data_IF_892860357096
#
_entry.id   IF_892860357096
#
_cell.length_a   1.000
_cell.length_b   1.000
_cell.length_c   1.000
_cell.angle_alpha   90.00
_cell.angle_beta   90.00
_cell.angle_gamma   90.00
#
_symmetry.space_group_name_H-M   'P 1'
#
loop_
_entity.id
_entity.type
_entity.pdbx_description
1 polymer ?
#
# COMPACT_ATOMS: atom_id res chain seq x y z
N UNK A 1 0.09 15.72 40.94
CA UNK A 1 0.44 14.96 40.50
C UNK A 1 -0.73 14.79 39.07
N UNK A 2 -0.52 15.00 37.59
CA UNK A 2 -1.46 14.61 36.82
C UNK A 2 -1.13 13.02 35.95
N UNK A 3 -2.01 12.32 36.40
CA UNK A 3 -2.37 11.28 35.91
C UNK A 3 -2.06 10.58 34.42
N UNK A 4 -1.54 10.15 33.70
CA UNK A 4 -1.73 10.00 32.24
C UNK A 4 -2.65 8.78 32.01
N UNK A 5 -4.45 9.11 31.17
CA UNK A 5 -4.75 7.94 30.86
C UNK A 5 -3.98 7.21 29.85
N UNK A 6 -3.88 5.94 30.05
CA UNK A 6 -2.88 4.97 29.08
C UNK A 6 -4.51 4.80 28.09
N UNK A 7 -4.23 4.82 26.51
CA UNK A 7 -4.79 4.79 25.68
C UNK A 7 -4.86 3.34 25.05
N UNK A 8 -5.23 2.17 25.33
CA UNK A 8 -4.74 0.57 24.78
C UNK A 8 -4.84 1.10 23.00
N UNK A 9 -3.45 0.67 22.61
CA UNK A 9 -3.84 0.22 21.36
C UNK A 9 -3.87 -1.11 21.20
N UNK A 10 -5.17 -1.11 20.38
CA UNK A 10 -5.97 -2.54 20.10
C UNK A 10 -5.01 -3.20 18.75
N UNK A 11 -4.50 -4.30 18.72
CA UNK A 11 -4.04 -5.15 18.16
C UNK A 11 -4.36 -5.65 16.99
N UNK A 12 -3.39 -5.90 15.86
CA UNK A 12 -4.29 -5.85 14.52
C UNK A 12 -5.51 -7.42 14.41
N UNK A 13 -5.17 -8.12 15.71
CA UNK A 13 -5.96 -9.57 15.68
C UNK A 13 -7.24 -8.96 16.45
N UNK A 14 -7.50 -7.83 17.00
CA UNK A 14 -8.74 -7.43 17.52
C UNK A 14 -9.61 -6.98 16.42
N UNK A 15 -8.76 -6.74 15.84
CA UNK A 15 -9.64 -6.09 14.35
C UNK A 15 -9.76 -7.19 13.54
N UNK A 16 -9.24 -8.11 12.73
CA UNK A 16 -9.71 -9.17 12.37
C UNK A 16 -11.12 -10.03 12.94
N UNK A 17 -11.24 -10.20 14.17
CA UNK A 17 -12.39 -10.70 14.99
C UNK A 17 -13.22 -9.83 14.78
N UNK A 18 -13.58 -8.65 14.64
CA UNK A 18 -14.63 -7.73 14.52
C UNK A 18 -15.18 -7.37 12.91
N UNK A 19 -14.42 -8.05 12.29
CA UNK A 19 -14.84 -8.39 10.65
C UNK A 19 -15.17 -9.27 10.41
N UNK A 20 -15.09 -10.29 11.16
CA UNK A 20 -15.60 -11.54 11.30
C UNK A 20 -17.03 -12.05 11.52
N UNK A 21 -17.40 -11.10 12.70
CA UNK A 21 -18.54 -11.15 13.33
C UNK A 21 -19.21 -10.10 12.75
N UNK A 22 -19.61 -9.66 11.57
CA UNK A 22 -20.37 -8.90 10.49
C UNK A 22 -21.02 -10.15 9.49
N UNK A 23 -22.44 -10.47 10.26
CA UNK A 23 -22.67 -11.15 9.01
C UNK A 23 -22.58 -10.89 7.58
N UNK A 24 -23.07 -11.83 7.05
CA UNK A 24 -23.64 -11.50 5.43
C UNK A 24 -24.70 -10.15 4.96
N UNK A 25 -26.02 -10.54 6.10
CA UNK A 25 -26.75 -9.91 5.84
C UNK A 25 -26.76 -8.53 6.14
N UNK A 26 -25.71 -8.34 7.43
CA UNK A 26 -25.61 -6.96 7.78
C UNK A 26 -24.66 -6.22 6.86
N UNK A 27 -23.66 -7.11 5.94
CA UNK A 27 -23.23 -6.14 4.88
C UNK A 27 -24.05 -6.09 3.98
N UNK A 28 -24.86 -7.01 3.41
CA UNK A 28 -26.03 -6.55 2.38
C UNK A 28 -27.09 -5.66 2.65
N UNK A 29 -27.22 -5.69 3.78
CA UNK A 29 -28.02 -4.04 4.05
C UNK A 29 -27.38 -2.95 4.09
N UNK A 30 -26.47 -3.23 4.20
CA UNK A 30 -25.09 -1.60 4.84
C UNK A 30 -25.14 -1.61 3.10
N UNK A 31 -24.70 -2.28 2.09
CA UNK A 31 -24.77 -2.09 1.04
C UNK A 31 -26.02 -1.65 0.00
N UNK A 32 -27.22 -2.18 0.48
CA UNK A 32 -28.37 -1.98 0.04
C UNK A 32 -28.72 -0.30 0.54
N UNK A 33 -28.47 0.06 1.37
CA UNK A 33 -28.82 1.29 2.12
C UNK A 33 -27.99 2.23 1.63
N UNK A 34 -26.54 1.78 1.54
CA UNK A 34 -25.50 3.24 0.38
C UNK A 34 -26.62 2.60 -0.98
N UNK A 35 -26.64 2.09 -1.63
CA UNK A 35 -26.88 2.06 -2.95
C UNK A 35 -28.15 2.86 -3.21
N UNK A 36 -29.20 2.19 -2.03
CA UNK A 36 -30.35 3.15 -2.20
C UNK A 36 -30.37 5.23 -2.11
N UNK A 37 -29.00 5.02 -1.56
CA UNK A 37 -28.70 6.69 -1.51
C UNK A 37 -28.21 7.58 -2.87
N UNK A 38 -27.82 6.46 -3.57
CA UNK A 38 -27.05 7.14 -4.75
C UNK A 38 -28.16 6.85 -5.76
N UNK A 39 -29.68 6.18 -5.80
CA UNK A 39 -30.37 5.54 -6.67
C UNK A 39 -31.11 6.37 -7.10
N UNK A 40 -30.96 7.07 -8.65
CA UNK A 40 -31.16 8.49 -9.44
C UNK A 40 -32.55 8.38 -9.05
N UNK A 41 -33.17 9.32 -8.25
CA UNK A 41 -34.75 9.69 -8.29
C UNK A 41 -35.03 9.89 -9.96
N UNK A 42 -36.09 8.87 -10.56
CA UNK A 42 -36.58 8.45 -11.63
C UNK A 42 -36.95 10.09 -12.34
N UNK A 43 -36.97 9.54 -13.46
CA UNK A 43 -37.26 10.61 -14.36
C UNK A 43 -39.02 11.24 -14.15
N UNK A 44 -38.89 12.19 -13.71
CA UNK A 44 -39.73 13.42 -13.05
C UNK A 44 -41.20 12.96 -14.11
N UNK A 45 -42.02 11.74 -12.76
CA UNK A 45 -43.17 12.22 -12.75
C UNK A 45 -43.85 13.72 -13.46
N UNK A 46 -44.27 14.18 -14.24
CA UNK A 46 -44.63 15.65 -15.20
C UNK A 46 -45.93 15.93 -14.96
N UNK A 47 -46.17 16.03 -13.27
CA UNK A 47 -47.13 16.17 -12.81
C UNK A 47 -47.09 17.12 -11.63
N UNK A 48 -45.55 17.75 -11.61
CA UNK A 48 -44.96 18.65 -10.30
C UNK A 48 -44.73 20.37 -11.08
N UNK A 49 -45.32 20.12 -12.49
CA UNK A 49 -44.99 21.30 -12.94
C UNK A 49 -45.49 22.53 -12.39
N UNK A 50 -46.83 22.43 -12.08
CA UNK A 50 -47.79 23.25 -11.39
C UNK A 50 -47.23 24.17 -9.66
N UNK A 51 -46.13 23.46 -9.56
CA UNK A 51 -45.49 23.91 -8.30
C UNK A 51 -44.74 25.28 -8.68
N UNK A 52 -44.05 25.54 -9.78
CA UNK A 52 -43.81 26.61 -10.28
C UNK A 52 -44.49 27.71 -10.46
N UNK A 53 -45.86 27.86 -10.02
CA UNK A 53 -46.63 28.69 -9.59
C UNK A 53 -46.10 29.44 -7.91
N UNK A 54 -45.90 30.68 -7.99
CA UNK A 54 -45.49 31.11 -6.42
C UNK A 54 -46.62 30.85 -5.93
N UNK A 55 -46.45 30.59 -4.39
CA UNK A 55 -47.45 30.96 -3.33
C UNK A 55 -48.49 31.89 -4.15
N UNK A 56 -49.68 32.01 -3.83
CA UNK A 56 -50.79 33.32 -3.35
C UNK A 56 -50.41 34.22 -3.04
N UNK A 57 -49.36 34.00 -2.22
CA UNK A 57 -48.67 35.33 -1.08
C UNK A 57 -47.26 35.38 -1.39
N UNK A 58 -46.90 34.82 -2.83
CA UNK A 58 -45.63 35.20 -3.02
C UNK A 58 -45.59 36.55 -3.67
N UNK A 59 -44.91 37.67 -3.80
CA UNK A 59 -44.78 38.67 -3.96
C UNK A 59 -43.15 38.99 -4.19
N UNK A 60 -42.78 38.60 -5.61
CA UNK A 60 -41.36 38.94 -6.05
C UNK A 60 -40.63 40.56 -5.44
N UNK A 61 -42.08 41.64 -5.08
CA UNK A 61 -41.44 42.40 -4.69
C UNK A 61 -41.22 42.67 -3.22
N UNK A 62 -41.95 41.93 -2.36
CA UNK A 62 -41.63 41.65 -0.71
C UNK A 62 -40.46 41.26 -0.46
N UNK A 63 -39.43 40.64 -0.92
CA UNK A 63 -38.32 40.06 -0.82
C UNK A 63 -37.18 40.78 -1.60
N UNK A 64 -36.09 41.13 -1.12
CA UNK A 64 -34.59 41.12 -1.82
C UNK A 64 -34.32 40.01 -2.94
N UNK A 65 -33.70 41.26 -4.48
CA UNK A 65 -33.30 40.01 -5.17
C UNK A 65 -32.19 38.97 -4.54
N UNK A 66 -31.77 37.86 -5.03
CA UNK A 66 -31.19 36.62 -4.67
C UNK A 66 -31.73 35.92 -3.36
N UNK A 67 -32.53 36.11 -2.72
CA UNK A 67 -33.30 35.38 -1.78
C UNK A 67 -33.85 34.20 -2.04
N UNK A 68 -33.63 32.77 -1.69
CA UNK A 68 -34.60 31.93 -1.99
C UNK A 68 -35.01 30.86 -0.69
N UNK A 69 -36.34 30.61 -1.15
CA UNK A 69 -37.16 29.79 0.22
C UNK A 69 -36.82 28.45 0.50
N UNK A 70 -36.27 28.04 1.74
CA UNK A 70 -36.13 26.44 2.06
C UNK A 70 -37.50 25.84 2.31
N UNK A 71 -37.66 24.36 2.11
CA UNK A 71 -38.95 23.59 2.87
C UNK A 71 -39.30 23.32 4.05
N UNK A 72 -38.97 24.37 4.74
CA UNK A 72 -39.36 24.75 6.25
C UNK A 72 -39.25 26.63 6.48
N UNK A 73 -39.26 27.39 5.83
CA UNK A 73 -38.33 28.16 5.65
C UNK A 73 -37.46 29.40 6.74
N UNK A 74 -35.96 28.91 6.13
CA UNK A 74 -35.48 30.23 6.04
C UNK A 74 -34.39 30.83 4.88
N UNK A 75 -34.64 32.23 4.65
CA UNK A 75 -34.64 32.64 3.98
C UNK A 75 -32.58 32.83 3.86
N UNK A 76 -32.41 31.87 2.59
CA UNK A 76 -30.71 31.86 2.62
C UNK A 76 -30.29 32.91 1.31
N UNK A 77 -29.34 33.66 1.53
CA UNK A 77 -28.66 34.31 -0.04
C UNK A 77 -28.10 33.41 -0.99
N UNK A 78 -28.76 33.57 -1.95
CA UNK A 78 -28.16 33.15 -3.13
C UNK A 78 -26.83 32.76 -3.51
N UNK A 79 -26.29 33.81 -3.30
CA UNK A 79 -24.95 34.17 -3.63
C UNK A 79 -24.08 33.05 -2.51
N UNK A 80 -24.31 33.63 -1.11
CA UNK A 80 -23.63 32.75 -0.42
C UNK A 80 -23.89 31.34 -0.36
N UNK A 81 -24.77 30.58 -0.71
CA UNK A 81 -25.47 29.45 -1.18
C UNK A 81 -24.43 28.68 -2.35
N UNK A 82 -24.36 29.72 -3.68
CA UNK A 82 -23.94 29.71 -4.97
C UNK A 82 -22.04 29.57 -4.37
N UNK A 83 -21.34 30.14 -3.82
CA UNK A 83 -19.92 30.59 -3.35
C UNK A 83 -19.76 29.73 -2.48
N UNK A 84 -20.38 29.32 -1.26
CA UNK A 84 -20.01 28.24 -1.05
C UNK A 84 -20.21 26.70 -1.59
N UNK A 85 -21.17 26.49 -2.50
CA UNK A 85 -21.12 25.71 -3.62
C UNK A 85 -19.36 25.03 -4.54
N UNK A 86 -19.08 26.47 -4.80
CA UNK A 86 -18.46 26.96 -5.81
C UNK A 86 -17.03 26.96 -4.71
N UNK A 87 -16.97 26.85 -3.96
CA UNK A 87 -15.67 26.87 -3.14
C UNK A 87 -15.28 25.46 -2.85
N UNK A 88 -16.56 24.36 -2.75
CA UNK A 88 -16.63 23.19 -2.44
C UNK A 88 -16.13 21.91 -3.76
N UNK A 89 -16.56 22.59 -4.71
CA UNK A 89 -16.29 22.17 -6.24
C UNK A 89 -15.05 22.35 -6.77
N UNK A 90 -14.35 23.41 -5.80
CA UNK A 90 -13.10 23.68 -5.99
C UNK A 90 -11.86 23.13 -5.36
N UNK A 91 -12.27 22.93 -4.23
CA UNK A 91 -11.84 22.24 -3.47
C UNK A 91 -11.09 20.54 -3.40
N UNK A 92 -12.61 19.85 -3.82
CA UNK A 92 -12.84 18.96 -4.31
C UNK A 92 -11.87 18.82 -5.70
N UNK A 93 -11.77 19.43 -6.33
CA UNK A 93 -11.15 19.43 -7.94
C UNK A 93 -9.90 19.43 -7.56
N UNK A 94 -9.35 20.33 -6.80
CA UNK A 94 -7.73 20.32 -6.14
C UNK A 94 -7.18 18.80 -5.24
N UNK A 95 -8.02 18.54 -4.49
CA UNK A 95 -7.74 17.05 -4.15
C UNK A 95 -7.48 16.39 -5.06
N UNK A 96 -8.58 16.08 -6.33
CA UNK A 96 -8.42 15.19 -7.00
C UNK A 96 -7.31 15.06 -7.84
N UNK A 97 -6.91 16.07 -7.94
CA UNK A 97 -5.61 16.67 -9.04
C UNK A 97 -4.31 16.25 -8.28
N UNK A 98 -4.61 16.42 -6.64
CA UNK A 98 -3.43 15.87 -5.62
C UNK A 98 -3.50 14.01 -5.01
N UNK A 99 -5.10 13.57 -5.22
CA UNK A 99 -4.52 12.35 -5.44
C UNK A 99 -4.25 11.56 -6.28
N UNK A 100 -4.28 12.54 -7.70
CA UNK A 100 -3.79 11.45 -8.67
C UNK A 100 -2.01 11.87 -9.00
N UNK A 101 -2.00 13.18 -8.48
CA UNK A 101 -0.54 12.84 -8.39
C UNK A 101 0.39 12.11 -7.38
N UNK A 102 -0.53 12.21 -6.23
CA UNK A 102 0.00 11.02 -5.24
C UNK A 102 -0.39 9.28 -6.05
N UNK A 103 -1.07 9.16 -6.68
CA UNK A 103 -1.20 7.88 -7.07
C UNK A 103 -0.19 7.48 -8.25
N UNK A 104 0.23 8.53 -9.17
CA UNK A 104 1.32 8.26 -10.18
C UNK A 104 2.34 7.94 -9.45
N UNK A 105 2.69 8.86 -8.15
CA UNK A 105 4.22 8.43 -7.46
C UNK A 105 3.79 6.91 -6.72
N UNK A 106 2.51 6.71 -6.42
CA UNK A 106 2.60 5.19 -6.21
C UNK A 106 3.18 4.52 -6.89
N UNK A 107 2.64 4.69 -8.40
CA UNK A 107 3.14 3.45 -9.24
C UNK A 107 4.25 3.69 -9.86
N UNK A 108 5.09 4.75 -9.64
CA UNK A 108 6.46 4.72 -9.71
C UNK A 108 7.05 3.92 -8.87
N UNK A 109 6.66 4.54 -7.49
CA UNK A 109 7.37 3.29 -6.10
C UNK A 109 7.34 2.00 -6.02
N UNK A 110 6.36 1.49 -7.10
CA UNK A 110 5.75 0.19 -6.72
C UNK A 110 6.72 -0.64 -8.41
N UNK A 111 6.75 0.14 -9.44
CA UNK A 111 7.75 -0.17 -10.80
C UNK A 111 9.21 0.11 -10.29
N UNK A 112 9.56 0.97 -9.30
CA UNK A 112 11.12 0.96 -8.76
C UNK A 112 11.34 -0.36 -7.99
N UNK A 113 10.31 -0.92 -6.99
CA UNK A 113 9.90 -1.89 -6.09
C UNK A 113 10.25 -3.56 -6.77
N UNK A 114 9.61 -3.28 -7.59
CA UNK A 114 9.67 -4.68 -8.43
C UNK A 114 10.94 -4.36 -8.86
N UNK A 115 12.04 -3.90 -10.00
CA UNK A 115 12.69 -3.82 -10.53
C UNK A 115 13.95 -4.22 -9.36
N UNK A 116 14.33 -3.52 -8.37
CA UNK A 116 14.74 -4.15 -7.04
C UNK A 116 14.69 -5.51 -6.51
N UNK A 117 13.40 -6.01 -6.48
CA UNK A 117 13.11 -7.37 -5.95
C UNK A 117 13.56 -8.60 -7.18
N UNK A 118 13.89 -8.26 -8.57
CA UNK A 118 14.27 -8.53 -9.62
C UNK A 118 15.94 -8.85 -9.58
N UNK A 119 16.48 -7.51 -9.12
CA UNK A 119 18.00 -7.31 -9.05
C UNK A 119 18.35 -8.03 -7.65
N UNK A 120 17.63 -8.30 -6.92
CA UNK A 120 18.03 -9.10 -5.61
C UNK A 120 18.07 -10.18 -5.75
N UNK A 121 17.02 -10.91 -6.34
CA UNK A 121 16.80 -12.21 -6.88
C UNK A 121 18.12 -12.73 -7.87
N UNK A 122 18.31 -11.86 -8.78
CA UNK A 122 19.75 -12.52 -9.73
C UNK A 122 20.76 -12.17 -8.95
N UNK A 123 20.79 -11.15 -8.40
CA UNK A 123 22.25 -11.24 -7.01
C UNK A 123 22.47 -12.40 -6.39
N UNK A 124 21.10 -12.57 -5.88
CA UNK A 124 21.15 -14.58 -5.01
C UNK A 124 21.79 -15.74 -5.90
N UNK A 125 21.13 -14.99 -6.92
CA UNK A 125 21.45 -16.63 -7.84
C UNK A 125 22.83 -16.75 -8.35
N UNK A 126 23.39 -15.55 -8.10
CA UNK A 126 25.04 -15.15 -8.99
C UNK A 126 25.77 -15.81 -7.61
N UNK A 127 25.43 -15.20 -6.56
CA UNK A 127 26.17 -15.66 -5.19
C UNK A 127 26.25 -16.88 -4.93
N UNK A 128 24.63 -17.33 -4.95
CA UNK A 128 24.77 -19.12 -4.82
C UNK A 128 25.52 -19.61 -5.85
N UNK A 129 25.74 -19.54 -6.65
CA UNK A 129 26.79 -19.70 -8.09
C UNK A 129 28.06 -20.08 -7.67
N UNK A 130 28.46 -18.65 -7.85
CA UNK A 130 29.93 -18.56 -6.75
C UNK A 130 30.46 -19.09 -5.84
N UNK A 131 29.51 -19.46 -5.01
CA UNK A 131 29.40 -20.07 -3.59
C UNK A 131 30.42 -21.72 -4.23
N UNK A 132 28.90 -22.10 -4.67
CA UNK A 132 29.52 -23.67 -5.25
C UNK A 132 30.80 -23.85 -6.02
N UNK A 133 30.60 -22.98 -6.99
CA UNK A 133 32.15 -22.79 -7.96
C UNK A 133 33.44 -22.47 -6.44
N UNK A 134 33.07 -22.14 -5.69
CA UNK A 134 34.20 -21.82 -4.67
C UNK A 134 34.14 -23.10 -4.01
N UNK A 135 33.25 -23.87 -3.62
CA UNK A 135 33.10 -25.46 -2.98
C UNK A 135 34.43 -25.89 -3.45
N UNK A 136 34.27 -25.94 -4.78
CA UNK A 136 34.49 -26.98 -5.56
C UNK A 136 35.70 -26.85 -5.89
N UNK A 137 36.54 -24.99 -6.25
CA UNK A 137 37.43 -25.01 -6.48
C UNK A 137 38.23 -25.48 -4.95
N UNK A 138 37.74 -25.44 -3.75
CA UNK A 138 38.51 -25.78 -2.65
C UNK A 138 38.34 -27.26 -2.65
N UNK A 139 37.79 -27.63 -2.52
CA UNK A 139 37.98 -29.30 -2.55
C UNK A 139 38.86 -29.81 -3.77
N UNK A 140 39.08 -29.29 -4.49
CA UNK A 140 40.19 -29.62 -5.67
C UNK A 140 41.31 -29.36 -5.05
N UNK A 141 41.59 -27.35 -4.09
CA UNK A 141 42.54 -27.35 -3.36
C UNK A 141 43.02 -28.26 -2.36
N UNK A 142 42.11 -29.17 -1.03
CA UNK A 142 42.19 -29.71 -0.29
C UNK A 142 42.46 -31.10 -1.04
N UNK A 143 41.79 -31.33 -1.72
CA UNK A 143 42.44 -33.01 -2.58
C UNK A 143 44.06 -32.93 -2.92
N UNK A 144 44.44 -31.61 -3.57
CA UNK A 144 46.09 -31.63 -3.73
C UNK A 144 46.81 -31.05 -2.54
N UNK A 145 46.04 -30.56 -2.20
CA UNK A 145 47.16 -30.07 -0.41
C UNK A 145 47.34 -31.37 0.06
N UNK A 146 46.17 -32.38 0.41
CA UNK A 146 46.65 -33.89 0.81
C UNK A 146 47.35 -34.74 0.00
N UNK A 147 47.45 -34.87 -1.07
CA UNK A 147 48.30 -35.44 -2.13
C UNK A 147 49.85 -35.19 -1.68
N UNK A 148 49.99 -33.52 -1.69
CA UNK A 148 51.16 -33.28 -1.69
C UNK A 148 52.05 -33.74 -0.17
N UNK A 149 51.27 -33.36 0.82
CA UNK A 149 51.30 -33.58 2.10
C UNK A 149 51.73 -35.39 2.43
N UNK A 150 51.09 -36.13 1.68
CA UNK A 150 51.35 -37.35 1.52
C UNK A 150 52.70 -37.80 0.73
N UNK A 151 53.30 -36.82 -0.24
CA UNK A 151 54.50 -37.05 -1.39
C UNK A 151 55.63 -36.38 -0.31
N UNK A 152 55.30 -35.38 0.82
CA UNK A 152 56.41 -35.30 1.83
C UNK A 152 56.23 -36.44 2.78
N UNK A 153 55.92 -37.09 3.56
CA UNK A 153 56.07 -37.49 4.29
C UNK A 153 56.14 -39.52 3.48
N UNK A 154 56.17 -39.92 2.31
CA UNK A 154 56.78 -40.74 2.12
C UNK A 154 58.51 -40.58 1.59
N UNK A 155 58.54 -39.20 1.59
CA UNK A 155 60.23 -38.86 1.17
C UNK A 155 60.96 -38.99 1.93
N UNK A 156 60.88 -40.08 3.43
CA UNK A 156 61.86 -40.51 4.40
C UNK A 156 62.95 -41.36 3.87
N UNK A 157 63.86 -41.25 3.48
CA UNK A 157 65.20 -41.91 3.49
C UNK A 157 66.02 -42.63 4.00
N UNK A 158 65.13 -43.06 5.32
CA UNK A 158 66.23 -43.60 6.56
C UNK A 158 65.79 -45.11 6.15
N UNK A 159 66.80 -45.64 5.10
CA UNK A 159 67.78 -46.84 5.41
C UNK A 159 68.55 -47.23 4.50
N UNK A 160 69.43 -46.35 4.08
CA UNK A 160 70.62 -47.15 3.28
C UNK A 160 72.16 -47.30 4.75
N UNK A 161 71.69 -48.92 5.10
CA UNK A 161 72.42 -49.45 6.25
C UNK A 161 73.94 -49.34 5.69
N UNK A 162 74.95 -48.91 6.80
CA UNK A 162 75.96 -48.71 6.77
C UNK A 162 76.64 -50.24 6.01
N UNK A 163 76.81 -49.64 5.02
CA UNK A 163 78.01 -50.90 4.49
C UNK A 163 79.39 -50.18 4.27
N UNK A 164 79.94 -50.05 6.01
CA UNK A 164 81.36 -50.26 6.49
C UNK A 164 82.52 -49.73 5.68
N UNK A 165 82.90 -48.03 5.75
CA UNK A 165 84.68 -47.88 5.44
C UNK A 165 85.38 -49.26 6.57
N UNK A 166 85.82 -50.24 5.34
CA UNK A 166 87.09 -50.84 6.17
C UNK A 166 88.44 -50.31 5.19
N UNK A 167 89.16 -49.04 5.71
CA UNK A 167 90.59 -48.78 5.64
C UNK A 167 91.37 -49.88 6.31
N UNK A 168 91.92 -50.33 5.32
CA UNK A 168 93.67 -50.65 5.66
C UNK A 168 94.04 -52.15 4.51
#
# INVERSE_FOLDING_TARGET
MRSRSSKAKRTFDDLDESIQKISGEDVEMMSERRRALFEPLGPNSVKAFDSFLPPPDFEEASYPRGWVIGKKRKLVNVDVVESMRRIAVQEMNRKDREIEGLNEQLEEDARTMEHLQMELQQERQKRMQAEREKATLKAQADMLMTMLNELEEEGDPEQLDDCQVINN
#
